data_IF_284364894153
#
_entry.id   IF_284364894153
#
_cell.length_a   1.000
_cell.length_b   1.000
_cell.length_c   1.000
_cell.angle_alpha   90.00
_cell.angle_beta   90.00
_cell.angle_gamma   90.00
#
_symmetry.space_group_name_H-M   'P 1'
#
loop_
_entity.id
_entity.type
_entity.pdbx_description
1 polymer ?
#
# COMPACT_ATOMS: atom_id res chain seq x y z
N UNK A 1 -27.98 28.63 -77.09
CA UNK A 1 -27.27 28.93 -75.82
C UNK A 1 -28.10 28.26 -74.61
N UNK A 2 -28.13 26.96 -74.01
CA UNK A 2 -28.86 26.04 -73.59
C UNK A 2 -27.97 25.11 -72.72
N UNK A 3 -26.60 25.31 -73.14
CA UNK A 3 -25.45 24.17 -71.85
C UNK A 3 -24.89 24.39 -70.97
N UNK A 4 -25.07 26.33 -70.51
CA UNK A 4 -24.57 26.99 -69.49
C UNK A 4 -25.38 26.79 -67.80
N UNK A 5 -26.59 26.58 -68.42
CA UNK A 5 -27.94 26.94 -67.61
C UNK A 5 -28.02 25.55 -66.61
N UNK A 6 -27.91 24.28 -67.27
CA UNK A 6 -28.09 22.87 -66.50
C UNK A 6 -26.84 22.56 -65.62
N UNK A 7 -25.80 23.13 -66.13
CA UNK A 7 -24.72 22.78 -64.99
C UNK A 7 -24.48 23.22 -63.42
N UNK A 8 -25.11 24.77 -63.33
CA UNK A 8 -25.14 25.69 -62.44
C UNK A 8 -26.40 25.01 -61.23
N UNK A 9 -27.33 24.32 -62.05
CA UNK A 9 -28.52 23.32 -61.15
C UNK A 9 -27.79 21.99 -60.65
N UNK A 10 -27.07 21.23 -60.93
CA UNK A 10 -26.24 20.58 -60.02
C UNK A 10 -25.35 20.55 -59.27
N UNK A 11 -24.64 21.83 -59.25
CA UNK A 11 -23.52 22.37 -58.23
C UNK A 11 -24.72 23.04 -57.05
N UNK A 12 -26.06 23.84 -57.36
CA UNK A 12 -26.60 24.14 -56.31
C UNK A 12 -27.18 22.83 -55.25
N UNK A 13 -27.45 22.10 -55.82
CA UNK A 13 -28.35 20.72 -55.53
C UNK A 13 -27.40 20.18 -54.37
N UNK A 14 -26.19 19.79 -54.59
CA UNK A 14 -24.84 19.37 -54.32
C UNK A 14 -24.32 19.87 -53.00
N UNK A 15 -24.17 21.22 -53.37
CA UNK A 15 -23.93 22.06 -52.36
C UNK A 15 -25.42 22.01 -50.99
N UNK A 16 -26.21 21.87 -50.94
CA UNK A 16 -27.62 21.96 -50.44
C UNK A 16 -27.88 20.82 -49.62
N UNK A 17 -27.23 19.84 -50.37
CA UNK A 17 -27.01 18.38 -49.14
C UNK A 17 -25.59 18.31 -48.67
N UNK A 18 -24.88 18.66 -49.03
CA UNK A 18 -23.06 19.25 -48.34
C UNK A 18 -23.49 19.74 -46.90
N UNK A 19 -24.34 20.92 -46.78
CA UNK A 19 -24.81 21.71 -45.63
C UNK A 19 -25.55 21.27 -44.95
N UNK A 20 -26.76 20.58 -45.36
CA UNK A 20 -27.53 19.89 -45.03
C UNK A 20 -27.42 18.75 -43.79
N UNK A 21 -26.21 18.43 -44.31
CA UNK A 21 -25.76 17.00 -43.38
C UNK A 21 -24.52 17.62 -42.55
N UNK A 22 -24.32 19.22 -42.36
CA UNK A 22 -23.67 19.83 -41.49
C UNK A 22 -24.60 20.24 -40.27
N UNK A 23 -26.01 20.29 -40.45
CA UNK A 23 -26.97 20.96 -40.03
C UNK A 23 -27.05 19.92 -38.89
N UNK A 24 -27.50 18.41 -39.32
CA UNK A 24 -27.83 17.00 -38.30
C UNK A 24 -26.45 17.02 -37.15
N UNK A 25 -25.28 17.73 -37.11
CA UNK A 25 -23.81 17.65 -36.36
C UNK A 25 -24.33 18.33 -35.17
N UNK A 26 -25.56 18.90 -35.05
CA UNK A 26 -26.05 19.60 -33.67
C UNK A 26 -26.88 18.91 -33.23
N UNK A 27 -26.91 17.66 -32.67
CA UNK A 27 -27.84 16.94 -31.91
C UNK A 27 -27.05 17.45 -30.63
N UNK A 28 -27.57 17.31 -29.91
CA UNK A 28 -27.43 17.87 -28.56
C UNK A 28 -26.40 16.65 -27.96
N UNK A 29 -25.50 17.57 -27.03
CA UNK A 29 -24.25 16.69 -26.78
C UNK A 29 -24.77 16.00 -25.26
N UNK A 30 -25.69 15.29 -25.43
CA UNK A 30 -26.41 14.79 -24.31
C UNK A 30 -25.82 12.61 -24.71
N UNK A 31 -24.84 12.42 -24.74
CA UNK A 31 -24.14 11.46 -24.75
C UNK A 31 -23.55 11.16 -23.76
N UNK A 32 -23.45 9.59 -23.00
CA UNK A 32 -22.83 9.77 -21.96
C UNK A 32 -21.73 9.59 -22.04
N UNK A 33 -20.70 10.26 -21.30
CA UNK A 33 -18.98 9.78 -21.21
C UNK A 33 -18.72 8.12 -21.41
N UNK A 34 -17.92 8.14 -22.55
CA UNK A 34 -17.50 7.23 -22.72
C UNK A 34 -16.95 6.17 -21.56
N UNK A 35 -16.61 5.15 -21.59
CA UNK A 35 -15.82 4.51 -20.41
C UNK A 35 -14.38 4.64 -20.08
N UNK A 36 -13.93 5.04 -21.74
CA UNK A 36 -12.55 5.38 -21.53
C UNK A 36 -12.23 6.92 -21.47
N UNK A 37 -13.15 7.45 -21.31
CA UNK A 37 -13.50 9.02 -20.89
C UNK A 37 -13.36 9.12 -19.54
N UNK A 38 -14.10 8.49 -19.11
CA UNK A 38 -14.70 8.67 -17.33
C UNK A 38 -13.46 7.56 -16.73
N UNK A 39 -12.60 6.58 -17.53
CA UNK A 39 -10.68 6.13 -16.91
C UNK A 39 -10.13 6.92 -17.13
N UNK A 40 -10.03 8.06 -18.29
CA UNK A 40 -9.22 8.98 -18.30
C UNK A 40 -9.35 10.00 -17.15
N UNK A 41 -10.18 10.44 -17.05
CA UNK A 41 -10.89 11.59 -15.98
C UNK A 41 -10.72 11.14 -14.56
N UNK A 42 -10.72 9.61 -14.20
CA UNK A 42 -10.22 9.09 -12.97
C UNK A 42 -8.74 9.34 -12.99
N UNK A 43 -7.64 8.84 -13.29
CA UNK A 43 -6.72 8.73 -13.93
C UNK A 43 -6.13 10.05 -13.77
N UNK A 44 -6.61 10.63 -13.88
CA UNK A 44 -6.42 12.39 -14.11
C UNK A 44 -6.35 13.16 -13.05
N UNK A 45 -7.61 13.06 -12.10
CA UNK A 45 -7.82 13.25 -10.89
C UNK A 45 -7.23 12.80 -9.79
N UNK A 46 -6.89 11.45 -9.75
CA UNK A 46 -6.30 10.74 -8.81
C UNK A 46 -5.11 10.84 -8.76
N UNK A 47 -4.40 11.02 -10.25
CA UNK A 47 -2.68 10.83 -10.55
C UNK A 47 -2.52 9.29 -10.27
N UNK A 48 -3.18 8.64 -10.96
CA UNK A 48 -3.07 6.77 -10.65
C UNK A 48 -3.20 6.21 -11.95
N UNK A 49 -2.21 6.53 -13.09
CA UNK A 49 -1.97 6.13 -14.50
C UNK A 49 -2.29 4.64 -14.77
N UNK A 50 -2.97 4.40 -15.10
CA UNK A 50 -2.59 2.30 -15.54
C UNK A 50 -3.45 2.05 -14.78
N UNK A 51 -4.18 2.46 -13.86
CA UNK A 51 -5.02 1.49 -12.44
C UNK A 51 -5.92 1.07 -12.53
N UNK A 52 -6.75 1.66 -13.50
CA UNK A 52 -7.96 2.02 -13.72
C UNK A 52 -8.56 0.86 -14.59
N UNK A 53 -9.01 -0.74 -14.06
CA UNK A 53 -8.93 -2.07 -14.51
C UNK A 53 -10.26 -2.15 -15.20
N UNK A 54 -11.53 -1.68 -14.81
CA UNK A 54 -12.68 -1.77 -15.68
C UNK A 54 -13.44 -0.42 -15.30
N UNK A 55 -14.10 0.35 -15.93
CA UNK A 55 -15.50 0.91 -15.78
C UNK A 55 -16.39 1.09 -16.39
N UNK A 56 -17.68 0.15 -15.97
CA UNK A 56 -18.46 -0.01 -16.45
C UNK A 56 -19.81 1.01 -15.93
N UNK A 57 -20.64 1.39 -17.21
CA UNK A 57 -21.64 1.98 -16.86
C UNK A 57 -23.00 1.50 -16.50
N UNK A 58 -23.76 1.99 -15.82
CA UNK A 58 -24.86 1.44 -14.61
C UNK A 58 -25.87 2.52 -15.24
N UNK A 59 -26.04 3.45 -16.13
CA UNK A 59 -27.27 4.53 -16.42
C UNK A 59 -27.60 5.06 -15.71
N UNK A 60 -28.46 5.35 -15.75
CA UNK A 60 -29.35 6.62 -14.66
C UNK A 60 -28.83 7.89 -15.08
N UNK A 61 -29.28 8.90 -16.16
CA UNK A 61 -29.74 9.88 -16.29
C UNK A 61 -29.97 10.90 -15.71
N UNK A 62 -29.27 11.72 -14.89
CA UNK A 62 -29.71 13.02 -13.59
C UNK A 62 -29.21 13.89 -14.00
N UNK A 63 -29.93 15.24 -14.19
CA UNK A 63 -29.74 16.32 -13.98
C UNK A 63 -29.26 16.90 -12.35
N UNK A 64 -28.07 18.05 -12.80
CA UNK A 64 -27.60 18.83 -11.48
C UNK A 64 -27.47 20.09 -11.43
N UNK A 65 -27.72 20.87 -10.44
CA UNK A 65 -27.74 22.48 -10.41
C UNK A 65 -25.86 22.49 -9.65
N UNK A 66 -25.25 21.75 -9.56
CA UNK A 66 -24.01 21.36 -9.21
C UNK A 66 -23.08 21.10 -9.70
N UNK A 67 -21.93 21.35 -10.28
CA UNK A 67 -20.94 21.81 -10.56
C UNK A 67 -19.67 22.16 -10.63
N UNK A 68 -18.32 21.25 -9.98
CA UNK A 68 -17.32 21.51 -10.08
C UNK A 68 -17.03 22.22 -8.11
N UNK A 69 -17.84 22.05 -7.45
CA UNK A 69 -18.01 22.60 -6.10
C UNK A 69 -19.08 23.92 -6.33
N UNK A 70 -19.53 24.06 -7.14
CA UNK A 70 -20.36 25.79 -7.41
C UNK A 70 -21.79 24.80 -7.70
N UNK A 71 -22.84 25.69 -7.12
CA UNK A 71 -24.28 25.46 -6.74
C UNK A 71 -24.97 26.74 -8.06
N UNK A 72 -25.75 26.32 -8.37
CA UNK A 72 -26.28 26.87 -9.53
C UNK A 72 -27.90 26.96 -8.94
N UNK A 73 -28.75 28.05 -9.73
CA UNK A 73 -30.19 28.17 -9.35
C UNK A 73 -30.62 27.33 -10.36
N UNK A 74 -30.46 26.76 -11.52
CA UNK A 74 -30.99 25.74 -12.66
C UNK A 74 -29.99 24.64 -12.77
N UNK A 75 -30.77 23.57 -13.39
CA UNK A 75 -29.61 22.17 -13.44
C UNK A 75 -28.68 23.12 -15.24
N UNK A 76 -27.34 22.58 -14.59
CA UNK A 76 -26.24 23.14 -15.62
C UNK A 76 -25.30 22.06 -15.97
N UNK A 77 -25.81 20.48 -15.63
CA UNK A 77 -24.84 19.05 -15.78
C UNK A 77 -25.60 17.93 -15.85
N UNK A 78 -25.23 17.20 -16.36
CA UNK A 78 -26.12 15.96 -16.35
C UNK A 78 -25.54 15.43 -15.62
N UNK A 79 -25.54 14.22 -14.73
CA UNK A 79 -24.25 13.02 -14.39
C UNK A 79 -24.78 11.66 -14.69
N UNK A 80 -23.62 10.90 -15.00
CA UNK A 80 -24.15 9.25 -15.01
C UNK A 80 -23.30 8.74 -14.31
N UNK A 81 -23.87 7.98 -13.71
CA UNK A 81 -23.57 6.30 -12.80
C UNK A 81 -22.62 5.60 -13.55
N UNK A 82 -21.25 4.95 -12.84
CA UNK A 82 -20.48 4.58 -13.41
C UNK A 82 -19.77 3.30 -12.31
N UNK A 83 -19.82 2.07 -12.31
CA UNK A 83 -18.72 1.49 -11.43
C UNK A 83 -17.25 1.41 -12.28
N UNK A 84 -16.05 1.27 -10.89
CA UNK A 84 -14.79 1.70 -11.13
C UNK A 84 -14.25 0.61 -10.71
N UNK A 85 -13.53 -0.28 -11.25
CA UNK A 85 -12.21 -0.80 -10.71
C UNK A 85 -11.09 -0.27 -10.94
N UNK A 86 -9.96 0.11 -9.45
CA UNK A 86 -9.22 0.45 -9.70
C UNK A 86 -7.73 -0.77 -8.86
N UNK A 87 -6.75 -0.61 -9.44
CA UNK A 87 -5.50 -1.09 -8.90
C UNK A 87 -5.73 -0.50 -7.62
N UNK A 88 -5.15 -0.86 -6.87
CA UNK A 88 -4.53 -0.19 -5.35
C UNK A 88 -2.92 -0.99 -4.75
N UNK A 89 -2.46 -0.13 -4.55
CA UNK A 89 -1.33 -1.08 -3.68
C UNK A 89 -1.55 -2.36 -3.21
N UNK A 90 -2.72 -2.61 -2.11
CA UNK A 90 -3.46 -3.70 -1.47
C UNK A 90 -4.44 -4.54 -2.49
N UNK A 91 -4.39 -4.59 -3.34
CA UNK A 91 -5.74 -4.87 -4.61
C UNK A 91 -6.50 -4.51 -5.50
N UNK A 92 -7.64 -5.11 -5.65
CA UNK A 92 -8.61 -4.41 -6.62
C UNK A 92 -9.75 -3.62 -5.52
N UNK A 93 -9.79 -2.10 -5.93
CA UNK A 93 -11.39 -1.37 -5.31
C UNK A 93 -12.07 -1.54 -6.19
N UNK A 94 -13.69 -1.78 -6.08
CA UNK A 94 -14.53 -1.57 -6.64
C UNK A 94 -15.02 -0.04 -6.10
N UNK A 95 -15.46 1.60 -6.86
CA UNK A 95 -16.26 2.22 -6.26
C UNK A 95 -17.79 1.97 -7.35
N UNK A 96 -18.55 1.73 -6.45
CA UNK A 96 -19.94 1.35 -7.26
C UNK A 96 -20.58 2.85 -7.07
N UNK A 97 -21.12 3.20 -8.09
CA UNK A 97 -22.02 4.51 -8.17
C UNK A 97 -21.72 6.01 -8.16
N UNK A 98 -20.19 5.68 -9.13
CA UNK A 98 -19.64 6.64 -8.83
C UNK A 98 -19.76 7.94 -10.27
N UNK A 99 -20.49 9.15 -9.98
CA UNK A 99 -20.95 9.52 -11.31
C UNK A 99 -19.83 10.78 -12.03
N UNK A 100 -20.12 10.48 -13.27
CA UNK A 100 -19.26 11.58 -14.23
C UNK A 100 -20.61 12.59 -14.67
N UNK A 101 -20.19 13.46 -14.16
CA UNK A 101 -21.28 15.05 -14.09
C UNK A 101 -20.78 15.67 -15.35
N UNK A 102 -21.08 15.92 -16.69
CA UNK A 102 -20.89 17.04 -17.97
C UNK A 102 -21.51 17.93 -17.85
N UNK A 103 -21.03 19.49 -17.84
CA UNK A 103 -22.01 21.02 -18.08
C UNK A 103 -22.69 20.55 -19.30
N UNK A 104 -24.52 20.98 -19.56
CA UNK A 104 -25.01 20.47 -20.62
C UNK A 104 -24.08 21.03 -21.54
N UNK A 105 -24.40 20.77 -23.07
CA UNK A 105 -24.00 20.53 -24.50
C UNK A 105 -22.39 20.67 -24.13
N UNK A 106 -21.42 20.09 -23.37
CA UNK A 106 -20.36 20.03 -23.29
C UNK A 106 -19.53 18.76 -22.96
N UNK A 107 -18.32 17.92 -23.75
CA UNK A 107 -18.58 16.63 -23.39
C UNK A 107 -16.85 16.65 -22.52
N UNK A 108 -16.12 17.92 -22.39
CA UNK A 108 -14.88 18.51 -22.10
C UNK A 108 -14.72 18.90 -20.46
N UNK A 109 -16.16 19.76 -19.80
CA UNK A 109 -16.60 20.42 -18.75
C UNK A 109 -17.03 19.29 -17.98
N UNK A 110 -16.50 18.21 -17.13
CA UNK A 110 -16.78 17.24 -16.64
C UNK A 110 -16.20 16.75 -15.45
N UNK A 111 -17.03 16.54 -14.36
CA UNK A 111 -16.26 16.46 -13.03
C UNK A 111 -16.23 14.48 -12.53
N UNK A 112 -15.84 14.24 -11.61
CA UNK A 112 -15.77 12.74 -11.11
C UNK A 112 -16.83 12.87 -9.73
N UNK A 113 -17.13 12.50 -9.43
CA UNK A 113 -17.91 12.49 -8.13
C UNK A 113 -17.76 10.83 -7.26
N UNK A 114 -17.05 10.60 -6.33
CA UNK A 114 -16.61 9.50 -6.23
C UNK A 114 -18.05 8.60 -4.86
N UNK A 115 -18.22 7.34 -5.89
CA UNK A 115 -19.16 6.32 -4.79
C UNK A 115 -18.80 5.75 -3.75
N UNK A 116 -19.56 5.07 -3.32
CA UNK A 116 -19.45 3.90 -2.54
C UNK A 116 -18.07 3.37 -2.92
N UNK A 117 -17.12 2.97 -1.92
CA UNK A 117 -16.21 1.85 -2.47
C UNK A 117 -15.80 0.23 -1.67
N UNK A 118 -15.75 -0.60 -2.20
CA UNK A 118 -15.04 -1.98 -1.68
C UNK A 118 -13.85 -2.04 -2.08
N UNK A 119 -13.25 -3.29 -1.00
CA UNK A 119 -12.23 -4.40 -1.88
C UNK A 119 -12.92 -5.52 -2.57
N UNK A 120 -12.24 -5.84 -3.72
CA UNK A 120 -12.98 -6.81 -4.49
C UNK A 120 -11.86 -7.88 -5.32
N UNK A 121 -12.11 -8.68 -5.46
CA UNK A 121 -11.13 -9.59 -6.42
C UNK A 121 -10.56 -9.43 -8.00
N UNK A 122 -9.42 -9.29 -7.49
CA UNK A 122 -8.13 -9.05 -8.52
C UNK A 122 -8.56 -10.04 -9.38
N UNK A 123 -8.31 -11.10 -9.54
CA UNK A 123 -8.26 -12.34 -10.54
C UNK A 123 -9.07 -12.04 -12.25
N UNK A 124 -10.69 -11.75 -11.68
CA UNK A 124 -11.13 -11.49 -13.22
C UNK A 124 -10.98 -10.50 -14.12
N UNK A 125 -9.47 -9.61 -13.75
CA UNK A 125 -9.12 -8.62 -14.69
C UNK A 125 -7.96 -8.94 -15.02
N UNK A 126 -7.03 -10.15 -14.54
CA UNK A 126 -5.58 -10.75 -15.05
C UNK A 126 -4.81 -9.86 -13.56
N UNK A 127 -5.57 -9.84 -12.62
CA UNK A 127 -4.10 -9.33 -11.49
C UNK A 127 -4.16 -10.30 -10.63
N UNK A 128 -2.97 -10.21 -9.82
CA UNK A 128 -2.79 -11.29 -8.66
C UNK A 128 -3.44 -11.37 -7.64
N UNK A 129 -4.24 -11.89 -6.91
CA UNK A 129 -5.62 -12.24 -6.45
C UNK A 129 -4.73 -11.94 -4.34
N UNK A 130 -4.35 -10.65 -4.38
CA UNK A 130 -4.72 -9.58 -3.88
C UNK A 130 -5.25 -8.41 -3.40
N UNK A 131 -6.05 -8.26 -2.89
CA UNK A 131 -7.39 -7.42 -2.84
C UNK A 131 -8.67 -7.82 -2.14
N UNK A 132 -8.46 -8.50 -0.49
CA UNK A 132 -9.33 -8.39 0.67
C UNK A 132 -10.34 -9.49 0.48
N UNK A 133 -10.47 -10.64 0.88
CA UNK A 133 -11.68 -11.10 1.55
C UNK A 133 -11.76 -10.41 2.96
N UNK A 134 -12.87 -9.26 3.23
CA UNK A 134 -12.86 -8.90 4.46
C UNK A 134 -11.92 -7.29 5.00
N UNK A 135 -13.06 -6.83 6.37
CA UNK A 135 -12.23 -5.75 6.98
C UNK A 135 -10.85 -5.61 7.39
N UNK A 136 -9.90 -6.85 7.10
CA UNK A 136 -8.52 -6.97 7.56
C UNK A 136 -7.44 -6.99 6.52
N UNK A 137 -6.82 -6.34 6.19
CA UNK A 137 -5.30 -6.14 5.56
C UNK A 137 -5.03 -7.68 5.44
N UNK A 138 -4.40 -7.98 4.08
CA UNK A 138 -3.77 -9.17 4.41
C UNK A 138 -2.39 -8.90 5.17
N UNK A 139 -1.58 -10.01 5.62
CA UNK A 139 -0.54 -10.27 6.55
C UNK A 139 1.01 -9.22 5.93
N UNK A 140 0.61 -10.01 4.63
CA UNK A 140 2.01 -9.79 3.24
C UNK A 140 1.26 -8.33 3.04
N UNK A 141 0.55 -7.88 2.44
CA UNK A 141 0.29 -6.47 2.19
C UNK A 141 0.88 -5.60 3.59
N UNK A 142 -0.26 -5.69 4.97
CA UNK A 142 0.36 -4.95 5.68
C UNK A 142 1.98 -4.91 5.93
N UNK A 143 2.19 -6.26 5.83
CA UNK A 143 4.26 -5.90 6.04
C UNK A 143 4.58 -5.29 5.25
N UNK A 144 4.18 -5.32 3.69
CA UNK A 144 5.09 -4.39 2.63
C UNK A 144 4.60 -3.19 2.83
N UNK A 145 3.41 -2.81 3.30
CA UNK A 145 3.04 -1.10 3.77
C UNK A 145 3.84 -0.66 4.64
N UNK A 146 4.13 -1.36 5.49
CA UNK A 146 5.10 -0.73 6.75
C UNK A 146 5.99 -0.98 6.31
N UNK A 147 6.98 -2.06 5.72
CA UNK A 147 8.46 -1.51 5.56
C UNK A 147 8.53 -0.60 4.93
N UNK A 148 7.26 -0.08 3.81
CA UNK A 148 7.65 1.04 2.76
C UNK A 148 7.38 2.45 3.66
N UNK A 149 6.62 2.47 4.86
CA UNK A 149 6.42 3.50 5.88
C UNK A 149 7.65 3.59 6.40
N UNK A 150 8.16 2.58 6.88
CA UNK A 150 9.41 2.39 8.16
C UNK A 150 10.50 3.12 6.62
N UNK A 151 10.54 2.69 5.34
CA UNK A 151 11.67 3.10 5.11
C UNK A 151 11.82 4.79 4.76
N UNK A 152 10.51 5.25 5.55
CA UNK A 152 10.58 6.91 4.99
C UNK A 152 11.24 7.36 5.95
N UNK A 153 11.73 6.69 7.00
CA UNK A 153 11.70 7.15 8.56
C UNK A 153 13.21 7.45 8.78
N UNK A 154 13.38 8.55 8.86
CA UNK A 154 14.86 8.80 9.43
C UNK A 154 15.42 9.31 10.52
N UNK A 155 14.47 8.49 11.35
CA UNK A 155 14.52 9.08 13.15
C UNK A 155 14.84 7.35 13.55
N UNK A 156 14.47 6.24 12.60
CA UNK A 156 14.81 5.05 12.82
C UNK A 156 16.55 5.01 12.66
N UNK A 157 16.54 4.04 14.53
CA UNK A 157 18.22 3.52 14.26
C UNK A 157 17.89 2.24 15.11
N UNK A 158 19.30 2.07 14.78
CA UNK A 158 19.37 0.48 14.84
C UNK A 158 18.44 -0.29 13.69
N UNK A 159 18.81 -1.76 13.35
CA UNK A 159 18.46 -2.51 12.53
C UNK A 159 19.29 -3.25 12.08
N UNK A 160 19.14 -3.34 10.47
CA UNK A 160 19.88 -4.37 9.71
C UNK A 160 21.58 -4.09 9.89
N UNK A 161 22.49 -4.52 10.22
CA UNK A 161 23.93 -4.01 10.60
C UNK A 161 24.72 -4.21 12.04
N UNK A 162 23.29 -3.84 12.77
CA UNK A 162 23.82 -3.54 14.57
C UNK A 162 23.14 -4.88 14.91
N UNK A 163 23.73 -4.56 16.47
CA UNK A 163 24.18 -5.86 17.26
C UNK A 163 23.64 -4.85 18.78
N UNK A 164 22.32 -6.10 19.14
CA UNK A 164 21.71 -5.05 20.70
C UNK A 164 21.66 -6.18 21.32
N UNK A 165 23.29 -6.18 22.22
CA UNK A 165 23.37 -7.62 23.11
C UNK A 165 23.24 -8.47 22.36
N UNK A 166 22.36 -10.22 22.86
CA UNK A 166 23.04 -10.73 21.83
C UNK A 166 21.79 -11.17 20.69
N UNK A 167 21.54 -9.90 20.13
CA UNK A 167 20.48 -10.61 18.88
C UNK A 167 21.47 -9.19 17.50
N UNK A 168 21.95 -10.17 16.48
CA UNK A 168 23.01 -9.55 15.57
C UNK A 168 22.24 -10.70 14.46
N UNK A 169 21.29 -9.37 13.19
CA UNK A 169 21.15 -10.42 11.94
C UNK A 169 22.61 -10.08 11.51
N UNK A 170 23.06 -11.37 10.76
CA UNK A 170 24.24 -11.58 10.03
C UNK A 170 24.39 -12.19 8.58
N UNK A 171 22.83 -11.84 8.06
CA UNK A 171 22.44 -12.36 6.36
C UNK A 171 20.24 -12.38 6.30
N UNK A 172 20.17 -11.85 5.21
CA UNK A 172 18.40 -11.60 4.90
C UNK A 172 17.23 -12.59 6.07
N UNK A 173 17.77 -13.94 6.22
CA UNK A 173 16.72 -15.07 7.19
C UNK A 173 17.34 -14.69 8.33
N UNK A 174 17.93 -14.03 8.80
CA UNK A 174 18.22 -14.09 10.26
C UNK A 174 17.50 -12.57 11.12
N UNK A 175 16.69 -13.00 12.40
CA UNK A 175 16.33 -11.78 13.10
C UNK A 175 17.40 -10.51 13.32
N UNK A 176 17.47 -9.75 12.50
CA UNK A 176 18.18 -8.27 12.94
C UNK A 176 17.18 -7.57 14.21
N UNK A 177 18.67 -6.94 14.79
CA UNK A 177 17.78 -5.95 16.09
C UNK A 177 16.52 -5.41 15.75
N UNK A 178 15.40 -4.99 16.63
CA UNK A 178 14.65 -4.14 16.43
C UNK A 178 14.94 -3.02 15.99
N UNK A 179 13.80 -2.29 15.74
CA UNK A 179 14.79 -0.84 15.50
C UNK A 179 13.40 -0.18 16.72
N UNK A 180 14.58 0.99 16.64
CA UNK A 180 14.29 1.81 18.33
C UNK A 180 14.24 3.62 17.35
N UNK A 181 13.66 4.68 17.68
CA UNK A 181 13.60 5.97 18.23
C UNK A 181 15.02 6.32 19.69
N UNK A 182 16.12 6.97 19.26
CA UNK A 182 16.21 7.40 20.45
C UNK A 182 16.61 8.77 20.35
N UNK A 183 16.83 9.55 21.48
CA UNK A 183 16.92 10.85 21.55
C UNK A 183 18.43 11.15 20.74
N UNK A 184 18.47 12.19 20.11
CA UNK A 184 20.04 12.15 19.12
C UNK A 184 20.30 11.49 18.59
N UNK A 185 19.34 10.30 17.99
CA UNK A 185 19.42 9.86 17.14
C UNK A 185 20.75 8.71 17.53
N UNK A 186 22.09 8.75 16.00
CA UNK A 186 23.33 8.14 16.59
C UNK A 186 23.94 8.96 17.93
N UNK A 187 23.74 9.49 18.00
CA UNK A 187 24.80 10.20 19.35
C UNK A 187 24.65 9.11 20.43
N UNK A 188 23.50 8.76 20.62
CA UNK A 188 22.50 8.45 21.55
C UNK A 188 22.92 6.17 21.20
N UNK A 189 23.18 6.27 19.98
CA UNK A 189 23.27 4.80 20.27
C UNK A 189 25.25 4.59 19.74
N UNK A 190 25.68 5.70 20.08
CA UNK A 190 27.42 5.50 19.96
C UNK A 190 27.55 5.21 21.72
N UNK A 191 26.73 6.24 22.57
CA UNK A 191 26.32 6.39 23.61
C UNK A 191 26.23 5.06 24.91
N UNK A 192 25.25 3.90 23.99
CA UNK A 192 24.67 3.16 24.24
C UNK A 192 25.78 1.85 23.74
N UNK A 193 26.35 2.13 23.22
CA UNK A 193 27.66 0.91 22.54
C UNK A 193 28.93 0.66 23.37
N UNK A 194 28.78 2.61 23.64
CA UNK A 194 30.46 2.67 24.68
C UNK A 194 30.02 2.27 25.77
N UNK A 195 28.40 1.44 26.41
CA UNK A 195 27.78 1.32 27.82
C UNK A 195 28.16 2.50 29.02
N UNK A 196 27.97 3.58 28.38
CA UNK A 196 27.13 4.88 29.17
C UNK A 196 26.04 4.58 29.61
N UNK A 197 24.85 3.97 29.16
CA UNK A 197 23.80 4.01 29.61
C UNK A 197 23.49 2.20 29.91
N UNK A 198 22.27 2.21 30.64
CA UNK A 198 21.77 0.60 30.92
C UNK A 198 22.32 -0.53 30.27
N UNK A 199 21.43 -1.64 30.28
CA UNK A 199 21.82 -3.17 29.89
C UNK A 199 20.79 -2.53 28.36
N UNK A 200 20.22 -2.01 27.90
CA UNK A 200 19.11 -1.84 26.48
C UNK A 200 19.26 -0.52 26.40
N UNK A 201 18.86 -0.28 25.14
CA UNK A 201 18.51 0.94 24.38
C UNK A 201 17.67 2.15 24.93
N UNK A 202 16.29 1.41 25.94
CA UNK A 202 15.71 1.90 26.69
C UNK A 202 16.54 2.81 27.70
N UNK A 203 17.18 1.88 28.27
CA UNK A 203 18.16 2.96 29.37
C UNK A 203 19.00 3.89 28.80
N UNK A 204 18.95 4.31 27.50
CA UNK A 204 19.73 5.30 27.06
C UNK A 204 18.51 6.29 26.55
N UNK A 205 16.94 6.09 27.16
CA UNK A 205 15.98 6.76 26.63
C UNK A 205 15.57 6.75 25.46
N UNK A 206 15.86 5.30 24.49
CA UNK A 206 14.95 5.28 23.37
C UNK A 206 14.25 4.31 23.36
N UNK A 207 13.34 4.71 22.36
CA UNK A 207 11.47 3.93 22.26
C UNK A 207 11.97 2.80 21.01
N UNK A 208 11.51 1.47 21.39
CA UNK A 208 11.45 0.59 21.03
C UNK A 208 10.16 0.89 19.58
N UNK A 209 9.83 0.80 18.35
CA UNK A 209 9.75 0.56 17.24
C UNK A 209 8.73 -0.51 16.56
N UNK A 210 8.02 -1.32 17.23
CA UNK A 210 7.78 -2.34 16.67
C UNK A 210 6.88 -2.87 15.41
N UNK A 211 6.47 -1.53 14.72
CA UNK A 211 5.99 -1.57 13.53
C UNK A 211 7.04 -2.11 12.70
N UNK A 212 7.85 -1.43 12.80
CA UNK A 212 9.19 -1.46 11.70
C UNK A 212 9.96 -2.58 11.90
N UNK A 213 10.24 -2.75 13.11
CA UNK A 213 10.92 -4.06 13.32
C UNK A 213 10.12 -6.00 12.83
N UNK A 214 11.19 -6.94 12.68
CA UNK A 214 10.93 -8.21 12.44
C UNK A 214 10.43 -9.09 13.70
N UNK A 215 9.80 -9.79 12.98
CA UNK A 215 9.43 -10.85 14.42
C UNK A 215 9.96 -11.16 15.03
N UNK A 216 11.20 -12.36 14.85
CA UNK A 216 12.41 -12.89 15.08
C UNK A 216 13.10 -11.97 15.67
N UNK A 217 13.50 -10.46 15.55
CA UNK A 217 13.91 -9.30 16.05
C UNK A 217 13.36 -9.16 17.61
N UNK A 218 12.18 -8.88 17.21
CA UNK A 218 11.35 -8.25 18.81
C UNK A 218 11.59 -9.59 19.71
N UNK A 219 11.66 -10.72 18.84
CA UNK A 219 11.47 -11.92 19.90
C UNK A 219 12.96 -12.43 20.95
N UNK A 220 13.96 -12.07 19.44
CA UNK A 220 15.35 -12.03 20.14
C UNK A 220 15.27 -11.32 21.40
N UNK A 221 14.84 -9.90 21.12
CA UNK A 221 15.17 -8.49 22.15
C UNK A 221 14.34 -8.48 23.34
N UNK A 222 13.01 -9.51 23.50
CA UNK A 222 12.10 -9.88 24.07
C UNK A 222 12.68 -10.95 25.11
N UNK A 223 13.10 -11.97 24.36
CA UNK A 223 13.97 -12.83 25.04
C UNK A 223 14.86 -12.47 26.14
N UNK A 224 15.96 -11.62 25.09
CA UNK A 224 17.05 -10.85 26.11
C UNK A 224 16.70 -10.08 27.40
N UNK A 225 15.62 -9.16 27.04
CA UNK A 225 15.43 -7.80 28.29
C UNK A 225 14.86 -8.84 28.88
N UNK A 226 13.86 -9.77 29.10
CA UNK A 226 13.00 -10.62 29.93
C UNK A 226 14.76 -11.68 30.93
N UNK A 227 15.63 -11.87 30.49
CA UNK A 227 16.96 -12.51 31.11
C UNK A 227 16.26 -14.01 30.46
N UNK A 228 15.86 -14.77 29.32
CA UNK A 228 15.66 -15.53 28.81
C UNK A 228 16.67 -16.30 28.17
N UNK A 229 17.45 -15.28 27.56
CA UNK A 229 18.05 -15.76 26.47
C UNK A 229 20.35 -15.71 27.43
N UNK A 230 20.21 -16.29 28.61
CA UNK A 230 21.60 -16.49 29.18
C UNK A 230 21.66 -18.24 28.27
N UNK A 231 20.91 -18.85 27.88
CA UNK A 231 21.15 -20.22 27.30
C UNK A 231 21.39 -20.34 25.54
N UNK A 232 22.24 -19.07 25.28
CA UNK A 232 22.79 -19.50 24.07
C UNK A 232 24.13 -19.09 23.51
N UNK A 233 25.13 -19.46 24.43
CA UNK A 233 26.85 -19.73 24.66
C UNK A 233 27.09 -21.20 24.59
N UNK A 234 26.79 -21.77 24.08
CA UNK A 234 27.04 -23.55 24.15
C UNK A 234 26.99 -23.92 22.58
N UNK A 235 26.63 -23.16 21.62
CA UNK A 235 27.36 -23.62 20.22
C UNK A 235 28.19 -22.91 19.13
N UNK A 236 29.48 -23.47 20.13
CA UNK A 236 30.50 -23.27 19.75
C UNK A 236 31.53 -24.39 19.75
N UNK A 237 31.02 -25.47 19.95
CA UNK A 237 31.96 -26.56 20.80
C UNK A 237 30.97 -27.75 19.36
N UNK A 238 31.86 -28.15 18.77
CA UNK A 238 31.38 -29.30 18.19
C UNK A 238 31.45 -30.39 18.40
N UNK A 239 30.45 -30.73 19.37
CA UNK A 239 30.44 -31.94 20.20
C UNK A 239 29.00 -32.63 20.44
N UNK A 240 28.95 -33.92 19.49
CA UNK A 240 27.20 -34.66 19.88
C UNK A 240 26.80 -34.25 21.10
N UNK A 241 25.23 -34.50 21.22
CA UNK A 241 24.80 -34.36 22.38
C UNK A 241 24.85 -35.45 23.24
N UNK A 242 25.05 -36.25 23.10
CA UNK A 242 24.93 -37.53 23.84
C UNK A 242 26.51 -37.29 24.41
N UNK A 243 27.57 -37.02 24.23
CA UNK A 243 29.03 -37.12 25.41
C UNK A 243 28.56 -36.17 26.33
N UNK A 244 28.16 -34.92 26.02
CA UNK A 244 27.75 -33.44 26.70
C UNK A 244 27.40 -34.00 28.24
N UNK A 245 26.22 -35.32 27.94
CA UNK A 245 25.33 -35.22 28.91
C UNK A 245 26.16 -36.20 30.12
N UNK A 246 26.96 -37.09 29.07
CA UNK A 246 27.48 -37.96 30.40
C UNK A 246 28.89 -37.11 31.04
N UNK A 247 29.52 -35.63 30.97
CA UNK A 247 30.63 -34.95 31.43
C UNK A 247 29.64 -34.30 32.63
N UNK A 248 28.68 -33.83 32.45
CA UNK A 248 27.74 -32.92 33.29
C UNK A 248 27.42 -34.30 34.25
N UNK A 249 26.88 -35.22 34.33
CA UNK A 249 26.60 -35.87 34.96
C UNK A 249 27.70 -36.20 36.00
N UNK A 250 28.82 -36.39 34.82
CA UNK A 250 30.33 -37.02 36.32
C UNK A 250 30.72 -35.55 36.79
N UNK A 251 30.26 -34.90 36.61
CA UNK A 251 30.76 -33.24 37.44
C UNK A 251 29.97 -33.23 38.63
N UNK A 252 28.90 -33.33 38.16
CA UNK A 252 27.45 -33.28 39.05
C UNK A 252 27.52 -33.96 40.42
N UNK A 253 28.15 -35.29 39.74
CA UNK A 253 28.26 -36.46 41.29
C UNK A 253 29.64 -35.92 41.59
N UNK A 254 30.69 -35.56 41.07
CA UNK A 254 32.27 -35.53 41.39
C UNK A 254 32.02 -34.56 42.78
N UNK A 255 30.97 -33.23 42.52
CA UNK A 255 30.77 -32.10 43.01
C UNK A 255 30.13 -32.72 44.45
N UNK A 256 28.99 -33.80 44.37
CA UNK A 256 27.80 -34.21 45.16
C UNK A 256 29.19 -34.83 47.02
N UNK A 257 30.13 -36.06 45.78
CA UNK A 257 30.89 -36.80 46.99
C UNK A 257 31.36 -35.65 47.39
N UNK A 258 32.47 -34.45 47.15
CA UNK A 258 33.21 -33.71 47.62
C UNK A 258 32.15 -33.18 49.17
N UNK A 259 31.39 -32.59 48.42
CA UNK A 259 30.49 -31.78 49.56
C UNK A 259 29.89 -33.35 50.33
N UNK A 260 29.55 -34.34 50.16
CA UNK A 260 29.66 -35.32 51.51
C UNK A 260 30.58 -35.23 52.39
N UNK A 261 32.18 -35.26 51.74
CA UNK A 261 33.32 -35.68 52.35
C UNK A 261 33.81 -34.44 52.95
N UNK A 262 32.77 -33.56 52.95
CA UNK A 262 32.98 -31.92 53.99
C UNK A 262 32.42 -31.91 55.28
N UNK A 263 31.43 -33.32 55.19
CA UNK A 263 30.67 -33.37 56.61
C UNK A 263 30.86 -34.68 57.35
N UNK A 264 31.82 -35.25 56.76
CA UNK A 264 32.44 -36.22 57.94
C UNK A 264 34.04 -35.42 58.10
#
# INVERSE_FOLDING_TARGET
MTKKIMDGFTYGFTMMFATGLFMFAICDALAAPSTGQVASMWESQHNVKGRVLNVKSRGGERTTNELHGKQYITPVATCWDYDIVELQKCGCRLFTKSSACCRKGSSQDCELRIGDSKMIDCAPYGKPQFGLSGNTEPADCKSQRRQSECWKRKDLVFGPGYAIGPCRGSNELQDFPPYFTCPNGQKTVQDFLDKKCGRTPEDCGCTLVEECSSEGGLKCYNDWKSGKSVIMDSVSSGKPLKEQVSDAATEAAGAAINKLKSLW
#
